data_IF_743642400114
#
_entry.id   IF_743642400114
#
_cell.length_a   1.000
_cell.length_b   1.000
_cell.length_c   1.000
_cell.angle_alpha   90.00
_cell.angle_beta   90.00
_cell.angle_gamma   90.00
#
_symmetry.space_group_name_H-M   'P 1'
#
loop_
_entity.id
_entity.type
_entity.pdbx_description
1 polymer ?
#
# COMPACT_ATOMS: atom_id res chain seq x y z
N UNK A 1 -9.98 -2.64 21.03
CA UNK A 1 -8.86 -1.97 20.57
C UNK A 1 -7.61 -2.75 21.06
N UNK A 2 -6.42 -3.46 20.02
CA UNK A 2 -5.51 -4.09 20.11
C UNK A 2 -4.41 -2.83 21.14
N UNK A 3 -3.83 -2.92 22.13
CA UNK A 3 -2.60 -2.75 23.16
C UNK A 3 -1.58 -3.34 22.46
N UNK A 4 -0.73 -2.35 22.09
CA UNK A 4 0.56 -3.23 21.65
C UNK A 4 1.64 -2.40 22.76
N UNK A 5 2.50 -2.98 23.11
CA UNK A 5 3.79 -2.77 24.08
C UNK A 5 4.93 -2.56 23.08
N UNK A 6 5.76 -1.43 23.64
CA UNK A 6 6.92 -1.77 22.92
C UNK A 6 8.18 -0.89 23.25
N UNK A 7 9.39 -0.64 23.32
CA UNK A 7 10.49 0.14 24.11
C UNK A 7 10.25 1.70 23.89
N UNK A 8 10.15 2.04 22.45
CA UNK A 8 9.95 2.79 22.29
C UNK A 8 8.84 3.65 20.44
N UNK A 9 8.01 4.27 21.21
CA UNK A 9 6.82 4.94 20.38
C UNK A 9 7.70 5.42 19.03
N UNK A 10 7.45 4.83 17.71
CA UNK A 10 7.69 5.94 16.44
C UNK A 10 6.90 6.48 15.91
N UNK A 11 7.15 7.33 14.96
CA UNK A 11 6.11 7.44 13.71
C UNK A 11 6.23 6.33 12.53
N UNK A 12 7.03 5.74 12.59
CA UNK A 12 7.09 4.42 11.43
C UNK A 12 6.45 3.30 12.07
N UNK A 13 6.56 2.92 13.41
CA UNK A 13 6.09 2.79 13.98
C UNK A 13 4.36 2.56 14.46
N UNK A 14 4.23 3.36 14.70
CA UNK A 14 2.61 4.41 14.75
C UNK A 14 1.71 4.08 13.10
N UNK A 15 2.46 4.51 12.39
CA UNK A 15 2.30 4.34 10.84
C UNK A 15 2.19 3.08 10.52
N UNK A 16 3.01 2.03 10.47
CA UNK A 16 2.68 0.53 9.79
C UNK A 16 1.73 0.13 10.90
N UNK A 17 2.03 0.14 12.10
CA UNK A 17 0.73 -0.67 12.62
C UNK A 17 -0.86 -0.14 12.66
N UNK A 18 -0.88 0.84 12.35
CA UNK A 18 -2.34 1.98 12.18
C UNK A 18 -2.69 1.16 10.59
N UNK A 19 -1.35 0.85 9.64
CA UNK A 19 -1.96 0.18 8.44
C UNK A 19 -2.51 -1.03 8.24
N UNK A 20 -1.72 -1.47 9.16
CA UNK A 20 -2.33 -3.13 9.35
C UNK A 20 -3.18 -3.30 10.34
N UNK A 21 -3.05 -3.09 10.66
CA UNK A 21 -4.29 -3.43 12.23
C UNK A 21 -5.77 -2.37 11.95
N UNK A 22 -5.49 -1.13 11.59
CA UNK A 22 -6.59 -0.59 11.87
C UNK A 22 -7.14 -0.26 10.33
N UNK A 23 -6.30 -0.35 9.39
CA UNK A 23 -6.70 0.23 7.72
C UNK A 23 -7.24 -1.04 7.23
N UNK A 24 -6.04 -2.00 7.07
CA UNK A 24 -6.39 -3.68 7.10
C UNK A 24 -7.58 -4.49 7.39
N UNK A 25 -7.13 -4.31 8.97
CA UNK A 25 -7.83 -5.50 9.75
C UNK A 25 -9.24 -4.75 10.38
N UNK A 26 -9.46 -3.55 10.56
CA UNK A 26 -10.18 -3.03 11.35
C UNK A 26 -10.06 -2.87 12.62
N UNK A 27 -9.28 -3.27 13.40
CA UNK A 27 -8.71 -3.03 14.43
C UNK A 27 -7.85 -1.99 14.93
N UNK A 28 -8.88 -1.14 16.15
CA UNK A 28 -8.39 -0.01 16.86
C UNK A 28 -6.92 -0.15 17.70
N UNK A 29 -5.50 1.01 17.23
CA UNK A 29 -4.69 0.03 17.98
C UNK A 29 -4.28 1.37 18.79
N UNK A 30 -3.35 0.94 19.85
CA UNK A 30 -3.18 1.96 20.92
C UNK A 30 -1.58 1.25 21.18
N UNK A 31 -0.54 2.22 21.57
CA UNK A 31 0.77 1.91 21.86
C UNK A 31 0.53 2.31 23.35
N UNK A 32 1.71 1.73 24.12
CA UNK A 32 2.04 1.57 25.13
C UNK A 32 3.47 1.16 25.55
N UNK A 33 4.32 2.12 26.50
CA UNK A 33 5.81 1.57 26.43
C UNK A 33 6.22 1.07 28.56
N UNK A 34 4.90 0.97 28.62
CA UNK A 34 4.42 0.93 30.73
C UNK A 34 4.22 -0.60 30.40
N UNK A 35 4.87 -1.80 31.16
CA UNK A 35 4.93 -2.83 30.91
C UNK A 35 3.73 -3.02 31.98
N UNK A 36 3.41 -2.56 33.19
CA UNK A 36 2.33 -2.52 34.30
C UNK A 36 1.03 -2.17 33.29
N UNK A 37 0.95 -1.52 32.32
CA UNK A 37 -0.18 -1.50 31.78
C UNK A 37 -0.55 -2.54 31.02
N UNK A 38 0.25 -2.67 30.21
CA UNK A 38 0.24 -3.92 29.31
C UNK A 38 -0.06 -5.45 30.23
N UNK A 39 0.58 -6.09 30.95
CA UNK A 39 0.23 -6.89 31.69
C UNK A 39 -1.09 -6.60 32.53
N UNK A 40 -2.33 -5.71 33.12
CA UNK A 40 -2.82 -5.09 33.56
C UNK A 40 -4.41 -5.77 32.05
N UNK A 41 -3.47 -5.89 30.82
CA UNK A 41 -5.04 -5.19 29.87
C UNK A 41 -5.21 -6.98 29.31
N UNK A 42 -5.84 -7.34 29.21
CA UNK A 42 -6.95 -8.67 29.27
C UNK A 42 -7.64 -8.66 28.23
N UNK A 43 -7.37 -7.56 27.22
CA UNK A 43 -8.10 -7.92 25.52
C UNK A 43 -6.91 -8.09 25.04
N UNK A 44 -7.11 -7.71 23.71
CA UNK A 44 -6.02 -7.98 22.50
C UNK A 44 -4.53 -6.83 22.90
N UNK A 45 -3.39 -8.02 22.90
CA UNK A 45 -2.91 -7.68 23.21
C UNK A 45 -1.53 -8.13 22.79
N UNK A 46 -0.46 -7.68 22.25
CA UNK A 46 0.84 -7.90 21.77
C UNK A 46 1.63 -7.00 22.13
N UNK A 47 2.90 -8.05 22.39
CA UNK A 47 4.59 -7.42 22.88
C UNK A 47 4.95 -7.00 21.51
N UNK A 48 5.52 -5.59 21.13
CA UNK A 48 6.94 -5.50 19.94
C UNK A 48 7.89 -5.40 20.41
N UNK A 49 8.74 -6.46 20.67
CA UNK A 49 10.22 -5.84 21.47
C UNK A 49 11.50 -6.91 20.83
N UNK A 50 12.47 -6.60 21.38
CA UNK A 50 13.09 -7.49 21.43
C UNK A 50 13.40 -8.94 21.58
N UNK A 51 12.72 -9.41 23.27
CA UNK A 51 12.53 -9.97 24.19
C UNK A 51 11.27 -10.15 24.35
N UNK A 52 10.55 -11.42 24.27
CA UNK A 52 9.20 -11.91 25.11
C UNK A 52 9.28 -11.10 26.29
N UNK A 53 8.04 -10.60 26.92
CA UNK A 53 7.60 -10.41 28.77
C UNK A 53 7.54 -11.38 29.14
N UNK A 54 7.18 -12.55 28.66
CA UNK A 54 6.15 -13.99 29.01
C UNK A 54 5.78 -14.73 28.28
N UNK A 55 4.56 -15.24 28.66
CA UNK A 55 3.25 -16.02 27.46
C UNK A 55 2.80 -15.05 26.68
N UNK A 56 2.78 -14.43 26.19
CA UNK A 56 1.93 -13.02 25.41
C UNK A 56 1.81 -13.56 23.66
N UNK A 57 1.29 -12.90 23.22
CA UNK A 57 1.26 -13.09 21.89
C UNK A 57 2.45 -11.65 21.82
N UNK A 58 3.56 -12.47 20.85
CA UNK A 58 5.54 -11.74 21.20
C UNK A 58 5.65 -11.71 19.37
N UNK A 59 5.93 -10.26 18.95
CA UNK A 59 6.81 -9.95 17.72
C UNK A 59 8.06 -9.86 17.86
N UNK A 60 9.16 -9.86 17.59
CA UNK A 60 10.53 -9.58 17.54
C UNK A 60 10.59 -8.66 16.98
N UNK A 61 10.80 -7.40 17.43
CA UNK A 61 11.03 -6.06 16.84
C UNK A 61 12.61 -5.88 15.83
N UNK A 62 12.11 -4.72 14.89
CA UNK A 62 13.60 -4.68 14.16
C UNK A 62 13.77 -4.01 14.24
N UNK A 63 15.36 -2.81 14.11
CA UNK A 63 15.39 -1.74 14.47
C UNK A 63 14.99 -0.32 13.68
N UNK A 64 14.82 -0.76 11.95
CA UNK A 64 14.51 -0.10 11.05
C UNK A 64 12.99 0.92 11.75
N UNK A 65 12.37 0.71 12.29
CA UNK A 65 11.15 1.32 13.60
C UNK A 65 11.12 2.09 14.06
N UNK A 66 12.76 1.90 14.82
CA UNK A 66 13.02 2.66 15.71
C UNK A 66 14.42 3.81 15.34
N UNK A 67 14.62 3.66 14.57
CA UNK A 67 15.93 3.95 13.57
C UNK A 67 15.00 5.83 13.12
N UNK A 68 16.23 6.70 13.21
CA UNK A 68 15.88 7.94 12.67
C UNK A 68 17.01 8.19 10.77
N UNK A 69 16.74 8.75 10.29
CA UNK A 69 16.70 8.38 8.81
C UNK A 69 17.16 7.46 8.52
N UNK A 70 17.79 7.26 7.25
CA UNK A 70 17.74 6.28 6.51
C UNK A 70 19.17 5.38 5.78
N UNK A 71 18.97 4.16 6.33
CA UNK A 71 20.01 3.32 6.85
C UNK A 71 20.21 2.38 5.89
N UNK A 72 21.11 1.84 4.83
CA UNK A 72 21.16 0.44 4.39
C UNK A 72 21.13 -0.79 5.26
N UNK A 73 20.43 -1.74 4.17
CA UNK A 73 20.27 -2.86 5.24
C UNK A 73 20.26 -4.16 4.18
N UNK A 74 21.01 -4.62 5.09
CA UNK A 74 20.91 -6.13 4.22
C UNK A 74 19.82 -6.85 4.12
N UNK A 75 18.38 -7.24 3.25
CA UNK A 75 17.63 -7.65 3.26
C UNK A 75 17.53 -9.40 2.61
N UNK A 76 17.33 -10.35 3.52
CA UNK A 76 17.50 -11.71 3.01
C UNK A 76 15.91 -12.12 3.10
N UNK A 77 15.27 -12.34 1.46
CA UNK A 77 14.20 -12.56 1.44
C UNK A 77 14.18 -14.10 1.21
N UNK A 78 13.03 -14.71 1.63
CA UNK A 78 12.71 -15.99 2.17
C UNK A 78 11.07 -16.06 1.50
N UNK A 79 10.82 -17.62 1.34
CA UNK A 79 9.17 -18.14 1.03
C UNK A 79 8.86 -18.74 2.18
N UNK A 80 7.30 -17.81 2.79
CA UNK A 80 7.05 -17.85 3.60
C UNK A 80 4.97 -18.70 3.05
N UNK A 81 4.93 -20.09 2.84
CA UNK A 81 3.62 -20.55 2.42
C UNK A 81 3.57 -20.15 1.10
N UNK A 82 2.60 -19.21 1.02
CA UNK A 82 1.95 -18.52 -0.68
C UNK A 82 2.43 -17.50 -1.07
N UNK A 83 3.33 -16.95 -0.28
CA UNK A 83 4.29 -16.02 -0.08
C UNK A 83 5.55 -15.44 0.57
N UNK A 84 6.02 -14.57 0.35
CA UNK A 84 7.85 -14.02 0.61
C UNK A 84 7.55 -13.26 1.59
N UNK A 85 8.64 -13.69 2.57
CA UNK A 85 9.07 -12.99 3.82
C UNK A 85 10.70 -12.80 3.75
N UNK A 86 10.33 -10.86 4.75
CA UNK A 86 12.15 -10.67 5.21
C UNK A 86 11.84 -10.52 6.72
N UNK A 87 13.16 -9.92 7.16
CA UNK A 87 13.19 -9.82 8.83
C UNK A 87 12.93 -11.22 9.60
N UNK A 88 13.31 -12.36 8.97
CA UNK A 88 13.08 -13.56 9.98
C UNK A 88 13.49 -12.94 11.65
N UNK A 89 12.84 -13.62 12.51
CA UNK A 89 12.67 -13.47 13.69
C UNK A 89 13.45 -15.02 14.82
N UNK A 90 13.64 -15.51 13.93
CA UNK A 90 13.79 -17.15 14.44
C UNK A 90 12.39 -18.00 14.69
N UNK A 91 12.59 -18.86 15.27
CA UNK A 91 11.77 -19.92 16.22
C UNK A 91 10.86 -19.79 16.97
N UNK A 92 10.77 -18.59 17.89
CA UNK A 92 10.37 -18.36 19.12
C UNK A 92 9.35 -17.24 19.06
N UNK A 93 9.00 -17.00 18.06
CA UNK A 93 7.68 -15.47 17.81
C UNK A 93 6.31 -16.04 17.39
N UNK A 94 5.36 -15.57 17.32
CA UNK A 94 4.27 -16.11 16.98
C UNK A 94 4.38 -15.74 15.07
N UNK A 95 5.10 -14.83 14.91
CA UNK A 95 5.52 -15.37 13.66
C UNK A 95 7.18 -15.03 12.86
N UNK A 96 7.09 -16.15 11.72
CA UNK A 96 8.56 -16.10 11.16
C UNK A 96 9.35 -15.21 11.12
N UNK A 97 8.67 -14.18 10.93
CA UNK A 97 9.43 -12.95 10.59
C UNK A 97 8.75 -11.65 11.48
N UNK A 98 9.58 -10.38 11.15
CA UNK A 98 8.80 -8.82 11.57
C UNK A 98 7.80 -8.17 10.63
N UNK A 99 6.82 -8.51 10.79
CA UNK A 99 5.47 -8.14 9.62
C UNK A 99 5.50 -6.43 9.62
N UNK A 100 5.94 -6.01 11.11
CA UNK A 100 5.69 -4.98 11.28
C UNK A 100 7.04 -3.87 10.31
N UNK A 101 8.44 -4.04 10.18
CA UNK A 101 9.24 -3.82 9.30
C UNK A 101 9.41 -4.06 8.23
N UNK A 102 8.69 -5.43 7.76
CA UNK A 102 8.92 -5.49 6.54
C UNK A 102 7.20 -4.92 5.77
N UNK A 103 6.52 -4.80 6.45
CA UNK A 103 5.75 -4.09 5.88
C UNK A 103 5.93 -2.59 5.60
N UNK A 104 6.46 -1.69 6.88
CA UNK A 104 7.23 -0.80 6.67
C UNK A 104 7.96 -0.33 5.30
N UNK A 105 8.86 -1.37 5.03
CA UNK A 105 10.01 -1.24 4.09
C UNK A 105 9.50 -1.28 2.65
N UNK A 106 8.06 -2.12 2.52
CA UNK A 106 7.62 -1.66 0.96
C UNK A 106 6.69 -1.00 1.00
N UNK A 107 6.05 -0.51 2.24
CA UNK A 107 4.69 0.45 1.93
C UNK A 107 5.52 1.87 1.71
N UNK A 108 6.34 2.24 2.49
CA UNK A 108 7.44 3.14 2.84
C UNK A 108 8.48 3.47 1.72
N UNK A 109 8.53 2.77 0.62
CA UNK A 109 9.27 2.71 -0.43
C UNK A 109 10.98 2.90 -0.12
N UNK A 110 11.20 1.77 1.13
CA UNK A 110 12.38 2.56 1.87
C UNK A 110 13.67 2.38 0.48
N UNK A 111 13.38 1.51 -0.31
CA UNK A 111 14.42 1.19 -1.13
C UNK A 111 14.55 2.71 -1.69
N UNK A 112 13.87 3.19 -2.71
CA UNK A 112 14.27 4.17 -3.16
C UNK A 112 14.37 5.17 -2.87
N UNK A 113 14.99 5.23 -1.82
CA UNK A 113 15.69 6.57 -0.83
C UNK A 113 17.04 6.23 -0.20
N UNK A 114 17.38 5.17 -0.88
CA UNK A 114 18.96 4.61 -0.67
C UNK A 114 19.64 5.01 -2.01
N UNK A 115 21.58 4.84 -2.12
CA UNK A 115 21.84 5.42 -3.42
C UNK A 115 21.59 4.03 -4.20
N UNK A 116 20.93 4.50 -5.25
CA UNK A 116 20.42 3.88 -6.78
C UNK A 116 20.98 4.19 -8.09
N UNK A 117 21.05 3.37 -8.76
CA UNK A 117 21.17 4.37 -10.40
C UNK A 117 19.68 4.45 -11.08
N UNK A 118 19.82 5.75 -11.58
CA UNK A 118 18.29 5.96 -11.88
C UNK A 118 17.95 5.89 -13.29
N UNK A 119 17.20 5.83 -13.63
CA UNK A 119 16.33 5.24 -14.85
C UNK A 119 16.69 6.45 -15.54
N UNK A 120 16.41 6.32 -17.50
CA UNK A 120 16.76 7.69 -18.33
C UNK A 120 15.72 8.54 -17.61
N UNK A 121 14.74 8.35 -17.14
CA UNK A 121 13.15 9.25 -16.54
C UNK A 121 13.86 9.97 -15.07
N UNK A 122 15.25 9.41 -14.28
CA UNK A 122 15.60 9.87 -13.18
C UNK A 122 14.92 9.28 -11.85
N UNK A 123 13.99 8.04 -12.28
CA UNK A 123 12.96 7.25 -11.32
C UNK A 123 14.27 5.95 -10.48
N UNK A 124 14.05 5.37 -9.67
CA UNK A 124 14.25 4.28 -9.37
C UNK A 124 13.56 3.02 -10.15
N UNK A 125 14.20 2.67 -11.06
CA UNK A 125 14.37 0.98 -11.88
C UNK A 125 13.18 0.20 -11.17
N UNK A 126 12.38 -0.26 -11.60
CA UNK A 126 11.24 -1.26 -10.93
C UNK A 126 12.34 -2.88 -10.33
N UNK A 127 13.17 -3.09 -11.71
CA UNK A 127 14.49 -4.22 -11.76
C UNK A 127 15.05 -4.32 -10.98
N UNK A 128 15.31 -3.17 -9.92
CA UNK A 128 16.26 -3.17 -8.94
C UNK A 128 14.96 -3.45 -7.45
N UNK A 129 13.86 -3.51 -7.49
CA UNK A 129 13.63 -3.40 -6.32
C UNK A 129 13.43 -5.02 -6.01
N UNK A 130 13.12 -5.10 -4.37
CA UNK A 130 13.13 -6.66 -3.88
C UNK A 130 11.91 -7.23 -4.83
N UNK A 131 10.67 -6.48 -5.12
CA UNK A 131 9.93 -7.31 -5.25
C UNK A 131 10.00 -7.96 -6.92
N UNK A 132 10.59 -7.25 -7.50
CA UNK A 132 11.10 -7.61 -9.11
C UNK A 132 12.06 -8.57 -8.65
N UNK A 133 13.14 -8.40 -8.23
CA UNK A 133 14.32 -9.18 -7.56
C UNK A 133 13.90 -11.04 -7.21
N UNK A 134 13.25 -10.92 -6.57
CA UNK A 134 12.14 -12.08 -5.67
C UNK A 134 11.13 -12.34 -6.55
N UNK A 135 10.77 -11.55 -7.32
CA UNK A 135 9.07 -11.80 -8.09
C UNK A 135 7.69 -12.40 -7.52
N UNK A 136 7.61 -11.40 -6.86
CA UNK A 136 6.52 -10.85 -5.70
C UNK A 136 5.98 -9.67 -5.88
N UNK A 137 6.62 -9.29 -7.13
CA UNK A 137 6.16 -7.56 -7.30
C UNK A 137 4.42 -7.31 -8.21
N UNK A 138 3.86 -8.72 -8.14
CA UNK A 138 2.54 -8.85 -8.69
C UNK A 138 1.37 -9.41 -7.06
N UNK A 139 2.29 -9.58 -6.46
CA UNK A 139 1.51 -10.21 -4.78
C UNK A 139 1.36 -9.06 -4.04
N UNK A 140 -0.10 -9.10 -3.64
CA UNK A 140 -0.36 -7.89 -2.16
C UNK A 140 0.40 -8.42 -1.05
N UNK A 141 1.58 -8.85 -0.84
CA UNK A 141 2.09 -9.31 -0.04
C UNK A 141 1.83 -8.76 1.65
N UNK A 142 1.36 -7.10 1.53
CA UNK A 142 1.46 -6.93 2.68
C UNK A 142 -0.16 -6.99 3.13
N UNK A 143 -0.91 -7.04 2.47
CA UNK A 143 -2.44 -7.54 2.86
C UNK A 143 -2.54 -9.00 2.80
N UNK A 144 -1.62 -10.08 2.44
CA UNK A 144 -1.44 -11.39 2.49
C UNK A 144 -0.88 -11.24 4.19
N UNK A 145 -0.20 -10.94 4.64
CA UNK A 145 0.72 -11.27 5.66
C UNK A 145 -0.35 -10.57 6.78
N UNK A 146 -1.30 -9.51 7.03
CA UNK A 146 -2.18 -9.02 7.57
C UNK A 146 -3.11 -9.90 7.95
N UNK A 147 -3.91 -10.83 6.84
CA UNK A 147 -4.99 -11.54 6.59
C UNK A 147 -4.31 -12.93 7.80
N UNK A 148 -3.00 -12.94 7.32
CA UNK A 148 -2.50 -14.37 8.32
C UNK A 148 -2.27 -14.16 10.19
N UNK A 149 -1.81 -12.99 9.96
CA UNK A 149 -1.51 -12.00 11.27
C UNK A 149 -2.95 -12.23 11.78
N UNK A 150 -3.99 -11.48 11.18
CA UNK A 150 -5.57 -11.70 11.63
C UNK A 150 -5.78 -13.43 12.33
N UNK A 151 -5.33 -13.87 11.40
CA UNK A 151 -5.80 -15.51 11.83
C UNK A 151 -4.81 -16.12 13.21
N UNK A 152 -4.05 -15.79 13.37
CA UNK A 152 -3.01 -15.77 14.43
C UNK A 152 -3.44 -15.14 15.29
N UNK A 153 -4.44 -13.89 15.27
CA UNK A 153 -5.28 -13.42 16.59
C UNK A 153 -6.16 -13.29 16.76
N UNK A 154 -7.03 -14.09 15.90
CA UNK A 154 -8.00 -15.19 16.25
C UNK A 154 -7.73 -16.49 17.31
N UNK A 155 -7.06 -17.24 16.37
CA UNK A 155 -6.34 -18.25 17.70
C UNK A 155 -6.14 -17.86 19.09
N UNK A 156 -5.91 -16.56 19.27
CA UNK A 156 -5.18 -16.31 20.67
C UNK A 156 -6.34 -15.71 21.24
N UNK A 157 -7.24 -15.22 20.31
CA UNK A 157 -8.34 -14.03 21.54
C UNK A 157 -9.54 -14.71 20.50
N UNK A 158 -9.59 -16.14 20.81
CA UNK A 158 -11.31 -16.52 20.11
C UNK A 158 -12.36 -15.67 20.41
N UNK A 159 -12.02 -15.12 21.70
CA UNK A 159 -13.50 -14.40 22.34
C UNK A 159 -13.83 -12.84 21.80
N UNK A 160 -12.59 -12.63 20.45
CA UNK A 160 -13.28 -11.15 20.07
C UNK A 160 -13.86 -11.54 18.95
N UNK A 161 -15.06 -10.01 19.18
CA UNK A 161 -15.74 -10.04 17.57
C UNK A 161 -14.60 -8.77 16.36
N UNK A 162 -14.43 -10.02 15.57
CA UNK A 162 -14.15 -9.22 14.42
C UNK A 162 -15.12 -8.57 13.03
N UNK A 163 -14.95 -7.61 12.99
CA UNK A 163 -15.47 -6.90 11.93
C UNK A 163 -15.15 -7.14 10.48
N UNK A 164 -15.51 -7.76 9.30
CA UNK A 164 -15.66 -8.02 8.39
C UNK A 164 -15.55 -6.67 7.20
N UNK A 165 -14.39 -6.84 6.72
CA UNK A 165 -14.81 -5.60 5.82
C UNK A 165 -15.44 -6.50 4.21
N UNK A 166 -16.53 -5.21 3.59
CA UNK A 166 -16.71 -5.34 2.07
C UNK A 166 -15.79 -4.69 1.79
N UNK A 167 -15.13 -5.61 0.44
CA UNK A 167 -14.59 -4.98 -0.61
C UNK A 167 -14.97 -3.93 -1.50
N UNK A 168 -14.90 -2.85 -1.59
CA UNK A 168 -15.15 -1.72 -2.60
C UNK A 168 -13.55 -1.12 -3.54
N UNK A 169 -13.82 -1.39 -4.66
CA UNK A 169 -12.79 -0.94 -5.69
C UNK A 169 -13.23 0.65 -6.27
N UNK A 170 -12.65 1.53 -6.48
CA UNK A 170 -12.80 2.87 -7.10
C UNK A 170 -11.78 3.49 -7.40
N UNK A 171 -11.58 2.98 -9.03
CA UNK A 171 -10.51 3.16 -9.70
C UNK A 171 -10.25 4.20 -9.92
N UNK A 172 -9.41 5.29 -9.59
CA UNK A 172 -9.36 6.54 -10.15
C UNK A 172 -7.98 6.52 -11.53
N UNK A 173 -8.12 6.84 -12.57
CA UNK A 173 -7.41 6.33 -13.66
C UNK A 173 -7.26 7.95 -14.10
N UNK A 174 -5.79 8.52 -14.05
CA UNK A 174 -5.18 9.80 -13.97
C UNK A 174 -4.85 9.67 -15.71
N UNK A 175 -5.86 10.34 -16.91
CA UNK A 175 -5.35 10.18 -17.89
C UNK A 175 -4.74 11.81 -18.75
N UNK A 176 -3.61 11.69 -19.64
CA UNK A 176 -3.44 13.11 -19.82
C UNK A 176 -4.26 13.49 -20.64
N UNK A 177 -5.22 13.12 -22.01
CA UNK A 177 -5.78 13.42 -22.14
C UNK A 177 -6.96 11.93 -22.02
N UNK A 178 -8.49 12.22 -21.53
CA UNK A 178 -9.48 11.89 -21.51
C UNK A 178 -10.28 11.01 -22.52
N UNK A 179 -10.17 12.47 -23.58
CA UNK A 179 -10.72 12.17 -24.83
C UNK A 179 -9.84 12.84 -26.01
N UNK A 180 -9.97 12.53 -27.34
CA UNK A 180 -9.31 12.28 -28.06
C UNK A 180 -9.75 13.74 -28.94
N UNK A 181 -10.68 13.75 -28.78
CA UNK A 181 -11.70 14.84 -29.71
C UNK A 181 -12.22 16.56 -29.04
N UNK A 182 -12.70 15.54 -27.52
CA UNK A 182 -13.34 16.66 -26.69
C UNK A 182 -12.08 17.85 -25.97
N UNK A 183 -12.64 19.31 -25.86
CA UNK A 183 -12.09 20.39 -25.53
C UNK A 183 -10.23 20.23 -25.75
N UNK A 184 -10.14 20.36 -27.07
CA UNK A 184 -9.09 19.91 -27.52
C UNK A 184 -9.31 21.38 -28.19
N UNK A 185 -7.78 22.34 -27.78
CA UNK A 185 -7.89 23.75 -28.05
C UNK A 185 -7.81 23.82 -29.69
N UNK A 186 -8.80 24.83 -30.69
CA UNK A 186 -8.52 25.15 -32.13
C UNK A 186 -7.39 24.93 -32.91
N UNK A 187 -6.34 25.26 -32.60
CA UNK A 187 -4.99 24.94 -33.20
C UNK A 187 -5.28 23.36 -33.31
N UNK A 188 -5.14 22.84 -32.43
CA UNK A 188 -4.85 21.12 -32.08
C UNK A 188 -5.74 20.61 -33.39
N UNK A 189 -7.47 21.05 -33.23
CA UNK A 189 -8.00 20.55 -33.95
C UNK A 189 -8.18 20.84 -35.39
N UNK A 190 -7.78 21.98 -35.88
CA UNK A 190 -7.28 22.41 -37.26
C UNK A 190 -6.08 21.59 -37.89
N UNK A 191 -5.26 21.42 -36.87
CA UNK A 191 -3.54 20.53 -37.03
C UNK A 191 -3.94 19.18 -37.14
N UNK A 192 -5.49 18.53 -36.60
CA UNK A 192 -5.88 17.01 -36.78
C UNK A 192 -6.25 16.62 -37.84
N UNK A 193 -7.91 17.97 -38.21
CA UNK A 193 -8.32 17.71 -39.16
C UNK A 193 -7.25 17.98 -40.68
N UNK A 194 -5.93 18.81 -40.95
CA UNK A 194 -5.36 18.63 -41.74
C UNK A 194 -4.06 17.49 -42.02
N UNK A 195 -3.94 16.76 -41.05
CA UNK A 195 -3.37 15.46 -41.02
C UNK A 195 -4.15 14.44 -41.33
N UNK A 196 -5.36 14.33 -41.05
CA UNK A 196 -6.40 13.35 -41.08
C UNK A 196 -6.63 13.67 -42.96
N UNK A 197 -6.78 14.68 -43.00
CA UNK A 197 -7.06 15.08 -45.33
C UNK A 197 -5.48 13.88 -45.41
N UNK A 198 -4.40 14.63 -45.24
CA UNK A 198 -3.45 14.34 -45.78
C UNK A 198 -3.10 13.00 -45.63
N UNK A 199 -3.45 12.41 -45.25
CA UNK A 199 -3.35 10.59 -44.74
C UNK A 199 -4.41 9.78 -45.07
N UNK A 200 -5.52 10.26 -45.80
CA UNK A 200 -6.68 9.87 -45.94
C UNK A 200 -7.54 9.17 -44.91
N UNK A 201 -7.56 9.86 -44.24
CA UNK A 201 -8.36 9.09 -43.14
C UNK A 201 -9.86 9.62 -42.79
N UNK A 202 -10.68 9.63 -43.74
CA UNK A 202 -12.10 10.01 -44.14
C UNK A 202 -13.04 9.70 -43.18
N UNK A 203 -12.31 7.99 -42.27
CA UNK A 203 -13.28 7.93 -41.19
C UNK A 203 -13.33 8.80 -39.93
N UNK A 204 -11.91 9.13 -39.51
CA UNK A 204 -11.63 9.92 -38.66
C UNK A 204 -12.15 11.36 -38.93
N UNK A 205 -12.01 12.10 -40.16
CA UNK A 205 -12.56 13.33 -40.46
C UNK A 205 -14.53 13.08 -40.06
N UNK A 206 -15.05 12.13 -40.62
CA UNK A 206 -16.60 12.13 -40.12
C UNK A 206 -16.38 12.36 -38.45
N UNK A 207 -15.66 11.55 -37.63
CA UNK A 207 -15.88 10.94 -35.92
C UNK A 207 -15.55 12.73 -35.59
N UNK A 208 -14.70 13.65 -36.11
CA UNK A 208 -14.62 14.77 -35.92
C UNK A 208 -16.12 15.78 -36.48
N UNK A 209 -16.23 16.16 -37.14
CA UNK A 209 -17.77 16.43 -37.97
C UNK A 209 -19.08 16.00 -37.06
N UNK A 210 -19.43 15.03 -36.80
CA UNK A 210 -20.31 14.14 -35.51
C UNK A 210 -20.30 14.80 -34.50
N UNK A 211 -18.86 14.84 -33.49
CA UNK A 211 -18.34 15.09 -32.67
C UNK A 211 -18.49 16.70 -32.44
N UNK A 212 -17.98 17.32 -33.45
CA UNK A 212 -18.53 18.90 -33.29
C UNK A 212 -20.07 19.45 -33.29
N UNK A 213 -21.10 18.02 -33.80
CA UNK A 213 -22.74 18.54 -33.90
C UNK A 213 -23.30 18.25 -32.77
N UNK A 214 -22.37 16.54 -32.23
CA UNK A 214 -22.94 16.40 -30.86
C UNK A 214 -22.95 17.28 -29.06
N UNK A 215 -22.11 18.17 -29.45
CA UNK A 215 -21.61 19.20 -28.51
C UNK A 215 -23.01 20.41 -28.85
N UNK A 216 -24.06 20.10 -29.48
CA UNK A 216 -24.95 21.39 -29.90
C UNK A 216 -26.10 20.16 -29.17
N UNK A 217 -26.00 19.18 -28.33
CA UNK A 217 -27.57 18.09 -27.90
C UNK A 217 -26.82 18.05 -26.47
N UNK A 218 -24.98 18.25 -26.19
CA UNK A 218 -24.84 18.23 -24.59
C UNK A 218 -24.98 19.23 -23.52
N UNK A 219 -24.91 19.98 -23.73
CA UNK A 219 -25.19 21.66 -23.83
C UNK A 219 -26.68 21.69 -23.28
N UNK A 220 -27.30 21.12 -23.11
CA UNK A 220 -28.90 21.09 -22.49
C UNK A 220 -29.13 20.48 -21.68
N UNK A 221 -28.15 19.60 -20.89
CA UNK A 221 -28.29 19.05 -19.50
C UNK A 221 -27.43 19.42 -18.21
N UNK A 222 -27.11 20.63 -18.72
CA UNK A 222 -26.59 21.51 -17.69
C UNK A 222 -27.33 22.73 -17.20
N UNK A 223 -28.72 22.80 -17.29
CA UNK A 223 -29.63 23.66 -16.65
C UNK A 223 -29.70 23.10 -15.06
N UNK A 224 -29.34 23.65 -14.25
CA UNK A 224 -29.41 23.63 -12.41
C UNK A 224 -30.83 23.24 -12.42
N UNK A 225 -31.99 22.42 -12.36
CA UNK A 225 -33.10 22.25 -11.64
C UNK A 225 -33.30 22.67 -10.53
N UNK A 226 -32.85 23.59 -9.65
CA UNK A 226 -33.59 24.27 -8.54
C UNK A 226 -32.95 23.28 -7.50
#
# INVERSE_FOLDING_TARGET
MLLVYTTKITPRLTYVFKHICTRILQVPVKFTTAVDEFIVHDSLKLSYANKALGNELHIKSTEVLFEQGITDMEIKVKPWEDTMCFFGTGTSGAMPFDIFAAAFVLLSRYEEFLPHVKDLEGRFPPSESLGYQHDFLDQPVVDLWAFKFRDILKERFPDYSWIERAFTLEPIIDVEQAYELYQIGIMRELGGVFRDVFQFKFKRLLLRLVYQRSFEYFVDFSTPAL
#
